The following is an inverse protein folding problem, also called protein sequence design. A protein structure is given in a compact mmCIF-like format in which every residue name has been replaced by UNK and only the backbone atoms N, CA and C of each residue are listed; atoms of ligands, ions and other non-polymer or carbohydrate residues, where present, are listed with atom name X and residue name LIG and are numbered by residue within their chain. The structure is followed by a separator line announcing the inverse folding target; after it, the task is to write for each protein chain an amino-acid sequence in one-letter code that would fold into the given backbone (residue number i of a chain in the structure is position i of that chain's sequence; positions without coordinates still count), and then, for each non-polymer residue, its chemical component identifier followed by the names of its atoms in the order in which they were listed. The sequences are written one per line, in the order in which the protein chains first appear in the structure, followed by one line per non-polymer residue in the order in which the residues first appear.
data_IF_764387666088
#
_entry.id   IF_764387666088
#
_cell.length_a   1.000
_cell.length_b   1.000
_cell.length_c   1.000
_cell.angle_alpha   90.00
_cell.angle_beta   90.00
_cell.angle_gamma   90.00
#
_symmetry.space_group_name_H-M   'P 1'
#
loop_
_entity.id
_entity.type
_entity.pdbx_description
1 polymer ?
#
# COMPACT_ATOMS: atom_id res chain seq x y z
N UNK A 1 -26.65 6.74 -18.07
CA UNK A 1 -25.72 5.75 -17.63
C UNK A 1 -24.55 5.56 -18.57
N UNK A 2 -23.26 6.11 -18.88
CA UNK A 2 -21.96 5.81 -19.47
C UNK A 2 -21.44 4.32 -19.50
N UNK A 3 -21.60 3.66 -20.01
CA UNK A 3 -21.14 2.53 -19.99
C UNK A 3 -20.30 1.43 -21.10
N UNK A 4 -19.02 2.78 -21.06
CA UNK A 4 -17.91 2.64 -22.05
C UNK A 4 -16.82 3.58 -21.50
N UNK A 5 -16.36 2.83 -20.31
CA UNK A 5 -15.16 3.18 -19.91
C UNK A 5 -14.14 2.19 -20.09
N UNK A 6 -12.97 2.40 -20.32
CA UNK A 6 -12.10 1.05 -20.48
C UNK A 6 -12.08 0.43 -19.06
N UNK A 7 -12.03 -0.34 -18.49
CA UNK A 7 -11.62 -1.08 -17.14
C UNK A 7 -10.18 -0.37 -16.40
N UNK A 8 -11.16 0.87 -15.66
CA UNK A 8 -9.76 1.37 -14.91
C UNK A 8 -9.21 0.31 -13.86
N UNK A 9 -7.89 -0.17 -14.74
CA UNK A 9 -6.99 -0.45 -13.66
C UNK A 9 -6.81 0.51 -12.77
N UNK A 10 -6.21 0.03 -11.50
CA UNK A 10 -5.52 -0.14 -10.39
C UNK A 10 -3.81 0.72 -11.06
N UNK A 11 -3.18 1.44 -10.56
CA UNK A 11 -1.98 1.77 -10.33
C UNK A 11 -1.23 1.96 -9.14
N UNK A 12 -0.50 1.87 -9.22
CA UNK A 12 1.04 2.55 -8.35
C UNK A 12 1.95 3.38 -9.16
N UNK A 13 1.93 4.23 -8.47
CA UNK A 13 2.73 5.60 -9.66
C UNK A 13 4.25 5.77 -7.95
N UNK A 14 5.18 5.50 -8.48
CA UNK A 14 6.28 6.43 -7.92
C UNK A 14 6.44 7.53 -8.15
N UNK A 15 6.30 8.54 -6.84
CA UNK A 15 6.34 9.91 -6.95
C UNK A 15 8.23 10.46 -7.51
N UNK A 16 9.33 9.88 -7.43
CA UNK A 16 10.73 10.10 -7.75
C UNK A 16 10.69 9.77 -9.42
N UNK A 17 10.66 8.39 -9.58
CA UNK A 17 11.28 7.69 -10.90
C UNK A 17 9.94 8.04 -11.60
N UNK A 18 8.68 8.18 -11.13
CA UNK A 18 7.28 8.24 -12.20
C UNK A 18 6.79 7.01 -13.31
N UNK A 19 7.54 5.91 -12.74
CA UNK A 19 7.29 4.40 -12.79
C UNK A 19 6.16 4.07 -12.33
N UNK A 20 5.37 3.03 -13.38
CA UNK A 20 4.09 2.84 -13.32
C UNK A 20 4.20 1.58 -13.04
N UNK A 21 3.36 0.64 -12.16
CA UNK A 21 2.96 -0.39 -12.08
C UNK A 21 1.51 -0.63 -11.83
N UNK A 22 0.89 -1.03 -13.32
CA UNK A 22 -0.29 -1.41 -13.65
C UNK A 22 -0.84 -2.67 -12.90
N UNK A 23 -2.22 -2.79 -12.04
CA UNK A 23 -2.36 -3.75 -11.85
C UNK A 23 -2.72 -4.97 -13.20
N UNK A 24 -2.05 -6.42 -13.03
CA UNK A 24 -2.74 -6.77 -14.01
C UNK A 24 -4.33 -7.38 -14.09
N UNK A 25 -5.01 -7.71 -12.29
CA UNK A 25 -5.98 -8.02 -12.04
C UNK A 25 -6.23 -7.04 -10.67
N UNK A 26 -7.23 -6.26 -10.58
CA UNK A 26 -8.04 -5.14 -9.58
C UNK A 26 -7.64 -6.12 -8.29
N UNK A 27 -7.42 -5.97 -7.03
CA UNK A 27 -7.68 -6.86 -5.86
C UNK A 27 -9.11 -6.74 -5.73
N UNK A 28 -9.68 -7.84 -5.10
CA UNK A 28 -10.56 -8.45 -4.78
C UNK A 28 -11.37 -7.47 -3.66
N UNK A 29 -10.42 -7.44 -2.74
CA UNK A 29 -10.69 -6.98 -1.60
C UNK A 29 -9.70 -5.92 -1.18
N UNK A 30 -10.14 -4.66 -0.68
CA UNK A 30 -9.53 -3.37 0.09
C UNK A 30 -10.06 -3.33 1.12
N UNK A 31 -8.89 -3.25 2.33
CA UNK A 31 -9.51 -3.19 3.78
C UNK A 31 -8.78 -1.86 4.11
N UNK A 32 -9.60 -0.56 4.64
CA UNK A 32 -9.30 0.82 4.69
C UNK A 32 -9.74 1.21 6.36
N UNK A 33 -8.48 1.15 6.86
CA UNK A 33 -8.81 1.32 8.86
C UNK A 33 -7.99 2.72 8.44
N UNK A 34 -8.25 3.44 9.72
CA UNK A 34 -8.13 4.42 10.29
C UNK A 34 -8.11 4.43 11.90
N UNK A 35 -7.30 4.32 12.54
CA UNK A 35 -7.52 4.73 13.62
C UNK A 35 -7.26 5.99 14.78
N UNK A 36 -7.60 5.93 16.03
CA UNK A 36 -7.26 7.17 16.67
C UNK A 36 -7.23 6.90 17.86
N UNK A 37 -6.35 7.57 18.49
CA UNK A 37 -5.90 7.08 19.92
C UNK A 37 -6.42 8.13 21.14
N UNK A 38 -7.17 7.52 22.17
CA UNK A 38 -8.23 8.10 22.94
C UNK A 38 -7.21 7.64 24.27
N UNK A 39 -7.18 9.02 25.70
CA UNK A 39 -6.12 8.43 27.19
C UNK A 39 -7.82 8.59 27.36
N UNK A 40 -8.09 7.27 28.80
CA UNK A 40 -9.11 7.41 29.45
C UNK A 40 -8.68 8.11 30.64
N UNK A 41 -9.41 9.05 31.03
CA UNK A 41 -9.16 9.27 32.79
C UNK A 41 -9.87 9.01 33.77
N UNK A 42 -9.62 8.50 34.52
CA UNK A 42 -10.52 7.55 35.51
C UNK A 42 -10.27 8.52 36.53
N UNK A 43 -11.00 9.02 36.88
CA UNK A 43 -11.91 10.20 37.94
C UNK A 43 -12.62 9.63 38.65
N UNK A 44 -12.14 9.47 40.19
CA UNK A 44 -12.47 8.87 41.35
C UNK A 44 -13.95 9.99 41.53
N UNK A 45 -15.69 8.67 41.29
CA UNK A 45 -16.86 9.05 41.59
C UNK A 45 -17.27 9.54 40.67
N UNK A 46 -16.82 9.40 39.24
CA UNK A 46 -17.42 9.04 37.96
C UNK A 46 -17.49 7.60 37.49
N UNK A 47 -18.84 7.13 37.19
CA UNK A 47 -19.27 5.68 36.40
C UNK A 47 -18.31 5.44 35.46
N UNK A 48 -17.99 6.65 34.11
CA UNK A 48 -17.18 6.32 33.03
C UNK A 48 -16.31 7.20 32.86
N UNK A 49 -14.94 6.85 32.85
CA UNK A 49 -13.73 7.51 32.16
C UNK A 49 -14.18 8.51 31.35
N UNK A 50 -13.55 9.99 31.58
CA UNK A 50 -13.46 10.51 30.23
C UNK A 50 -12.78 10.53 29.32
N UNK A 51 -12.96 10.19 28.40
CA UNK A 51 -12.18 9.87 27.01
C UNK A 51 -11.17 11.48 26.47
N UNK A 52 -10.08 11.43 26.57
CA UNK A 52 -9.15 12.69 25.76
C UNK A 52 -9.12 11.95 24.52
N UNK A 53 -9.05 12.89 23.66
CA UNK A 53 -8.42 12.84 22.28
C UNK A 53 -6.65 12.72 22.16
N UNK A 54 -5.82 11.77 21.57
CA UNK A 54 -4.32 12.32 21.86
C UNK A 54 -3.69 12.54 20.71
N UNK A 55 -3.96 11.64 19.41
CA UNK A 55 -3.62 11.43 18.28
C UNK A 55 -4.24 10.56 17.35
N UNK A 56 -4.48 11.75 16.24
CA UNK A 56 -4.64 10.26 15.13
C UNK A 56 -3.66 9.59 14.74
N UNK A 57 -4.05 8.29 14.12
CA UNK A 57 -3.02 6.99 13.72
C UNK A 57 -3.32 7.13 12.31
N UNK A 58 -2.19 6.71 11.77
CA UNK A 58 -1.69 6.99 10.19
C UNK A 58 -3.15 5.84 9.49
N UNK A 59 -3.37 6.42 8.36
CA UNK A 59 -4.84 5.55 7.36
C UNK A 59 -3.96 4.66 6.85
N UNK A 60 -4.31 3.09 7.00
CA UNK A 60 -3.73 1.96 6.45
C UNK A 60 -4.81 1.71 5.45
N UNK A 61 -4.10 1.21 4.71
CA UNK A 61 -5.02 0.80 3.07
C UNK A 61 -4.03 -0.76 3.04
N UNK A 62 -4.52 -1.66 2.76
CA UNK A 62 -4.20 -3.10 3.23
C UNK A 62 -5.24 -4.15 1.60
N UNK A 63 -4.55 -4.24 0.94
CA UNK A 63 -5.17 -5.48 -0.43
C UNK A 63 -4.33 -6.14 -0.66
N UNK A 64 -4.77 -6.96 -1.53
CA UNK A 64 -3.89 -8.48 -2.20
C UNK A 64 -3.89 -8.33 -3.65
N UNK A 65 -2.82 -8.32 -4.04
CA UNK A 65 -2.80 -8.28 -6.40
C UNK A 65 -2.70 -9.83 -6.18
N UNK A 66 -3.13 -10.27 -7.20
CA UNK A 66 -2.76 -11.16 -7.75
C UNK A 66 -1.86 -11.00 -9.52
N UNK A 67 -0.55 -11.47 -9.26
CA UNK A 67 0.29 -11.03 -10.14
C UNK A 67 0.49 -12.63 -11.53
N UNK A 68 0.14 -12.98 -12.62
CA UNK A 68 -0.28 -13.92 -12.97
C UNK A 68 0.59 -13.99 -14.48
N UNK A 69 1.17 -14.62 -14.80
CA UNK A 69 2.15 -15.01 -16.50
C UNK A 69 2.74 -13.69 -16.52
N UNK A 70 3.95 -13.25 -16.34
CA UNK A 70 4.68 -12.28 -16.42
C UNK A 70 6.01 -12.34 -15.91
N UNK A 71 6.79 -11.18 -15.83
CA UNK A 71 8.16 -10.91 -14.80
C UNK A 71 7.68 -10.64 -13.38
N UNK A 72 6.68 -12.06 -12.69
CA UNK A 72 6.54 -11.68 -11.65
C UNK A 72 7.72 -11.29 -10.49
N UNK A 73 8.82 -11.58 -10.80
CA UNK A 73 9.83 -11.86 -10.21
C UNK A 73 10.01 -10.37 -9.68
N UNK A 74 10.49 -9.36 -11.38
CA UNK A 74 10.72 -7.90 -11.18
C UNK A 74 9.49 -7.06 -10.57
N UNK A 75 8.25 -7.38 -10.81
CA UNK A 75 7.30 -6.75 -10.26
C UNK A 75 7.34 -6.97 -8.41
N UNK A 76 7.68 -7.86 -8.27
CA UNK A 76 7.58 -7.85 -6.63
C UNK A 76 9.12 -7.42 -6.09
N UNK A 77 10.23 -7.18 -6.77
CA UNK A 77 11.32 -7.01 -6.20
C UNK A 77 11.62 -5.48 -6.42
N UNK A 78 10.41 -4.87 -7.59
CA UNK A 78 10.04 -3.18 -8.05
C UNK A 78 9.67 -3.39 -6.34
N UNK A 79 8.44 -3.88 -5.60
CA UNK A 79 7.57 -3.61 -4.95
C UNK A 79 8.66 -3.40 -3.31
N UNK A 80 9.37 -4.64 -3.15
CA UNK A 80 10.09 -4.64 -2.55
C UNK A 80 11.16 -3.38 -2.15
N UNK A 81 11.78 -3.00 -3.44
CA UNK A 81 13.06 -1.85 -3.27
C UNK A 81 12.71 -0.59 -3.12
N UNK A 82 11.30 -0.43 -2.78
CA UNK A 82 10.27 0.51 -2.12
C UNK A 82 10.07 0.81 -1.03
N UNK A 83 10.21 -0.49 -0.23
CA UNK A 83 10.13 0.20 1.24
C UNK A 83 10.91 0.04 2.06
N UNK A 84 12.50 -0.32 1.13
CA UNK A 84 13.76 0.03 1.71
C UNK A 84 14.33 1.72 1.50
N UNK A 85 14.53 2.41 2.42
CA UNK A 85 15.23 3.56 1.81
C UNK A 85 16.68 3.23 1.53
N UNK A 86 17.24 3.98 0.42
CA UNK A 86 18.63 4.11 -0.45
C UNK A 86 19.32 4.44 0.36
N UNK A 87 20.59 3.27 0.39
CA UNK A 87 21.43 3.31 1.42
C UNK A 87 22.61 2.96 0.32
N UNK A 88 23.56 4.08 1.03
CA UNK A 88 25.36 3.38 0.14
C UNK A 88 26.42 3.55 1.16
N UNK A 89 27.02 2.40 1.12
CA UNK A 89 28.13 2.35 2.57
C UNK A 89 27.54 2.80 3.64
N UNK A 90 26.48 2.48 3.90
CA UNK A 90 26.39 3.36 5.30
C UNK A 90 25.73 4.68 5.96
N UNK A 91 25.59 5.01 4.62
CA UNK A 91 24.61 6.21 4.49
C UNK A 91 23.49 6.60 4.03
N UNK A 92 22.28 6.86 4.98
CA UNK A 92 20.91 6.72 4.50
C UNK A 92 21.00 8.22 3.30
N UNK A 93 20.96 7.94 2.16
CA UNK A 93 20.90 9.27 0.79
C UNK A 93 19.59 9.42 0.63
N UNK A 94 18.63 8.78 0.59
CA UNK A 94 17.41 9.14 0.39
C UNK A 94 15.78 8.41 1.54
N UNK A 95 15.03 9.02 1.32
CA UNK A 95 13.83 8.04 2.65
C UNK A 95 13.47 7.28 1.54
N UNK A 96 12.75 6.28 2.13
CA UNK A 96 11.91 5.35 1.21
C UNK A 96 10.57 6.22 0.57
N UNK A 97 10.43 5.87 -0.86
CA UNK A 97 10.02 6.24 -2.11
C UNK A 97 8.25 6.08 -1.52
N UNK A 98 7.79 7.60 -1.80
CA UNK A 98 6.63 7.39 -1.90
C UNK A 98 5.97 7.29 -2.68
N UNK A 99 4.66 6.51 -2.89
CA UNK A 99 3.56 6.20 -4.23
C UNK A 99 2.41 6.62 -4.29
N UNK A 100 2.04 6.86 -5.50
CA UNK A 100 0.38 7.23 -5.58
C UNK A 100 -0.50 5.80 -5.77
N UNK A 101 -1.26 5.75 -4.62
CA UNK A 101 -2.37 5.01 -5.36
C UNK A 101 -3.77 5.30 -6.18
N UNK A 102 -3.41 5.11 -6.97
CA UNK A 102 -4.35 4.90 -8.23
C UNK A 102 -5.75 4.08 -8.34
N UNK A 103 -7.33 3.93 -7.84
CA UNK A 103 -8.33 3.12 -7.97
C UNK A 103 -9.48 3.68 -8.18
N UNK A 104 -9.41 3.83 -9.47
CA UNK A 104 -10.66 4.14 -10.04
C UNK A 104 -11.03 6.09 -9.43
N UNK A 105 -12.44 5.99 -9.30
CA UNK A 105 -12.85 7.20 -8.34
C UNK A 105 -13.10 7.02 -6.47
N UNK A 106 -12.42 5.35 -6.22
CA UNK A 106 -12.62 5.80 -4.60
C UNK A 106 -11.18 5.91 -4.21
N UNK A 107 -10.05 6.11 -5.22
CA UNK A 107 -8.50 6.26 -4.55
C UNK A 107 -8.26 7.68 -5.61
N UNK A 108 -8.46 8.46 -5.99
CA UNK A 108 -7.59 9.45 -6.88
C UNK A 108 -6.36 10.05 -6.17
N UNK A 109 -5.35 9.09 -6.17
CA UNK A 109 -3.61 9.33 -6.72
C UNK A 109 -3.67 9.62 -4.87
N UNK A 110 -3.83 9.34 -4.25
CA UNK A 110 -3.83 9.18 -2.48
C UNK A 110 -1.95 8.89 -2.53
N UNK A 111 -1.29 10.03 -1.79
CA UNK A 111 0.32 9.74 -1.81
C UNK A 111 0.36 8.98 -0.03
N UNK A 112 1.15 7.55 -0.50
CA UNK A 112 1.13 6.65 0.08
C UNK A 112 2.79 6.39 0.44
N UNK A 113 3.13 5.19 1.43
CA UNK A 113 4.20 4.85 1.72
C UNK A 113 3.93 2.90 1.54
N UNK A 114 4.99 2.67 1.32
CA UNK A 114 4.87 1.50 1.11
C UNK A 114 4.94 0.74 2.21
N UNK A 115 4.29 -0.19 3.52
CA UNK A 115 4.94 -0.38 4.71
C UNK A 115 5.44 -2.40 4.75
N UNK A 116 4.59 -2.92 3.87
CA UNK A 116 4.95 -4.22 3.95
C UNK A 116 4.89 -4.37 2.63
N UNK A 117 5.30 -5.66 2.17
CA UNK A 117 5.08 -6.47 0.53
C UNK A 117 5.51 -7.83 1.33
N UNK A 118 4.14 -8.94 1.20
CA UNK A 118 4.15 -9.93 1.65
C UNK A 118 4.01 -10.55 0.54
N UNK A 119 4.60 -11.42 -0.67
CA UNK A 119 4.88 -12.28 -1.37
C UNK A 119 4.71 -13.91 -1.44
N UNK A 120 3.62 -14.04 -1.40
CA UNK A 120 3.06 -15.48 -1.35
C UNK A 120 3.04 -16.18 -3.13
N UNK A 121 4.24 -17.12 -3.54
CA UNK A 121 4.60 -17.85 -4.41
C UNK A 121 3.69 -18.82 -4.59
N UNK A 122 3.00 -19.36 -5.37
CA UNK A 122 1.98 -20.55 -5.73
C UNK A 122 2.02 -21.35 -6.37
N UNK A 123 2.15 -22.81 -6.15
CA UNK A 123 2.44 -23.67 -7.52
C UNK A 123 2.89 -23.77 -8.66
N UNK A 124 3.09 -22.89 -9.27
CA UNK A 124 3.23 -22.96 -10.67
C UNK A 124 4.70 -22.19 -11.12
N UNK A 125 5.74 -23.09 -10.64
CA UNK A 125 6.92 -22.61 -11.16
C UNK A 125 7.44 -22.97 -12.52
N UNK A 126 8.08 -22.43 -13.12
CA UNK A 126 8.46 -22.72 -14.59
C UNK A 126 9.35 -24.03 -14.45
N UNK A 127 10.34 -24.59 -15.68
CA UNK A 127 10.83 -25.48 -15.16
C UNK A 127 12.48 -24.81 -14.78
N UNK A 128 12.52 -24.02 -15.32
CA UNK A 128 13.67 -23.27 -14.47
C UNK A 128 13.69 -22.44 -13.34
N UNK A 129 12.89 -22.77 -12.45
CA UNK A 129 12.22 -22.47 -10.50
C UNK A 129 11.51 -21.01 -10.80
N UNK A 130 11.19 -20.60 -11.78
CA UNK A 130 10.51 -18.82 -11.83
C UNK A 130 9.44 -19.20 -11.81
N UNK A 131 8.79 -18.35 -10.50
CA UNK A 131 7.83 -18.16 -10.01
C UNK A 131 6.37 -17.65 -11.50
N UNK A 132 5.54 -18.19 -11.76
CA UNK A 132 4.59 -17.71 -12.67
C UNK A 132 3.60 -17.40 -12.30
N UNK A 133 3.35 -18.09 -10.69
CA UNK A 133 2.00 -17.25 -9.83
C UNK A 133 2.55 -16.73 -8.75
N UNK A 134 1.89 -15.17 -7.89
CA UNK A 134 2.35 -14.71 -6.92
C UNK A 134 0.91 -13.93 -6.76
N UNK A 135 0.34 -14.36 -5.45
CA UNK A 135 -0.30 -13.35 -4.59
C UNK A 135 0.17 -12.55 -3.75
N UNK A 136 0.58 -11.09 -3.67
CA UNK A 136 1.43 -9.79 -3.43
C UNK A 136 0.34 -9.34 -2.19
N UNK A 137 0.33 -9.60 -1.03
CA UNK A 137 -0.32 -8.81 -0.37
C UNK A 137 0.24 -7.44 0.34
N UNK A 138 -0.07 -6.07 -0.08
CA UNK A 138 0.80 -4.44 0.05
C UNK A 138 0.00 -3.97 1.40
N UNK A 139 0.48 -3.66 2.42
CA UNK A 139 0.02 -2.67 3.37
C UNK A 139 0.70 -1.05 2.75
N UNK A 140 -0.61 -0.29 2.48
CA UNK A 140 -0.01 1.26 2.70
C UNK A 140 -0.48 2.02 3.50
N UNK A 141 0.60 2.67 3.99
CA UNK A 141 0.17 4.14 4.85
C UNK A 141 0.27 5.19 4.12
N UNK A 142 -1.06 5.51 4.68
CA UNK A 142 -1.75 7.16 3.73
C UNK A 142 -0.41 8.34 4.69
N UNK A 143 0.27 9.23 3.42
CA UNK A 143 1.00 10.19 4.27
C UNK A 143 0.05 11.60 4.14
N UNK A 144 0.18 12.08 4.97
CA UNK A 144 -1.03 13.30 5.17
C UNK A 144 -0.43 14.41 4.03
N UNK A 145 -2.29 14.24 3.60
CA UNK A 145 -2.50 15.04 2.39
C UNK A 145 -1.88 16.12 2.99
N UNK A 146 -1.09 16.58 1.67
CA UNK A 146 -1.02 18.35 1.86
C UNK A 146 -2.34 18.99 1.98
N UNK A 147 -2.84 19.49 2.54
CA UNK A 147 -4.38 20.25 1.91
C UNK A 147 -4.06 21.41 1.84
N UNK A 148 -4.74 21.11 0.39
CA UNK A 148 -4.59 22.61 -0.65
C UNK A 148 -5.80 23.06 0.72
#
# INVERSE_FOLDING_TARGET
MKWNKPPEKGMLIDTINQERLEFPLNPEQITDSKTTSYAAIKVPGLDRPRYQFVTGDVRKIEFKIHLFQGPVMEQVAWLRSRQVPEREDARLVAAPHSVLFLFGTMYSGVLCVVTSVKADFHSLFSPELEPMQCEVSLALEVLEDQKR
#
